data_IF_932816781059
#
_entry.id   IF_932816781059
#
_cell.length_a   1.000
_cell.length_b   1.000
_cell.length_c   1.000
_cell.angle_alpha   90.00
_cell.angle_beta   90.00
_cell.angle_gamma   90.00
#
_symmetry.space_group_name_H-M   'P 1'
#
loop_
_entity.id
_entity.type
_entity.pdbx_description
1 polymer ?
#
# COMPACT_ATOMS: atom_id res chain seq x y z
N UNK A 1 -2.67 -10.63 29.63
CA UNK A 1 -1.25 -10.91 30.07
C UNK A 1 -0.35 -10.20 29.41
N UNK A 2 0.35 -9.43 30.05
CA UNK A 2 1.78 -8.92 29.06
C UNK A 2 2.95 -9.51 29.46
N UNK A 3 3.85 -9.82 28.00
CA UNK A 3 4.81 -10.45 28.48
C UNK A 3 6.11 -9.50 27.38
N UNK A 4 7.22 -9.64 28.22
CA UNK A 4 8.27 -9.23 27.27
C UNK A 4 9.03 -10.62 26.80
N UNK A 5 9.65 -10.62 25.40
CA UNK A 5 10.28 -11.71 25.20
C UNK A 5 10.56 -11.34 23.77
N UNK A 6 11.77 -12.20 23.50
CA UNK A 6 12.41 -12.01 21.78
C UNK A 6 11.96 -13.14 20.80
N UNK A 7 11.48 -13.06 19.90
CA UNK A 7 11.17 -13.99 19.44
C UNK A 7 12.29 -14.64 18.14
N UNK A 8 13.14 -15.54 18.24
CA UNK A 8 13.75 -15.34 17.27
C UNK A 8 13.80 -17.02 15.96
N UNK A 9 14.43 -17.16 15.65
CA UNK A 9 14.30 -18.28 14.35
C UNK A 9 14.53 -19.76 15.23
N UNK A 10 15.29 -19.79 16.19
CA UNK A 10 15.25 -20.80 16.40
C UNK A 10 14.30 -21.24 17.91
N UNK A 11 13.60 -20.27 18.24
CA UNK A 11 12.73 -20.47 19.87
C UNK A 11 11.02 -20.07 19.61
N UNK A 12 11.22 -19.78 17.72
CA UNK A 12 9.73 -19.48 17.42
C UNK A 12 8.16 -20.88 17.18
N UNK A 13 8.66 -21.87 17.48
CA UNK A 13 8.07 -22.81 17.56
C UNK A 13 7.81 -23.36 18.99
N UNK A 14 8.97 -22.97 19.79
CA UNK A 14 8.57 -23.54 21.06
C UNK A 14 7.31 -21.80 21.65
N UNK A 15 7.67 -20.70 21.49
CA UNK A 15 7.14 -19.37 21.96
C UNK A 15 5.99 -19.56 21.14
N UNK A 16 5.47 -20.01 19.82
CA UNK A 16 4.15 -19.99 19.50
C UNK A 16 3.29 -20.86 20.19
N UNK A 17 3.62 -22.28 20.17
CA UNK A 17 3.27 -23.41 20.82
C UNK A 17 2.92 -23.23 22.32
N UNK A 18 3.54 -22.65 23.05
CA UNK A 18 3.25 -21.78 24.52
C UNK A 18 2.14 -20.98 25.19
N UNK A 19 1.31 -20.91 23.80
CA UNK A 19 0.66 -19.43 24.13
C UNK A 19 -0.24 -19.83 22.86
N UNK A 20 -0.48 -20.55 21.96
CA UNK A 20 -1.52 -20.78 20.77
C UNK A 20 -1.59 -22.14 20.73
N UNK A 21 -3.03 -22.31 19.93
CA UNK A 21 -3.67 -23.50 19.86
C UNK A 21 -4.67 -23.32 18.92
N UNK A 22 -5.04 -24.73 18.38
CA UNK A 22 -5.74 -24.43 17.37
C UNK A 22 -7.59 -23.80 17.75
N UNK A 23 -7.91 -23.24 16.79
CA UNK A 23 -8.93 -21.63 16.62
C UNK A 23 -8.32 -20.71 17.35
N UNK A 24 -7.55 -20.41 18.28
CA UNK A 24 -7.01 -18.89 18.20
C UNK A 24 -6.39 -18.46 17.54
N UNK A 25 -6.02 -16.83 17.26
CA UNK A 25 -6.16 -15.56 16.85
C UNK A 25 -4.48 -15.32 17.04
N UNK A 26 -3.61 -15.18 16.19
CA UNK A 26 -2.51 -15.00 16.03
C UNK A 26 -2.15 -13.89 15.04
N UNK A 27 -2.25 -12.40 15.98
CA UNK A 27 -2.74 -10.61 15.10
C UNK A 27 -0.29 -10.99 15.29
N UNK A 28 0.18 -10.65 14.13
CA UNK A 28 1.46 -10.49 14.07
C UNK A 28 1.99 -8.88 13.44
N UNK A 29 1.93 -8.31 14.36
CA UNK A 29 3.06 -7.00 13.98
C UNK A 29 4.07 -6.77 14.34
N UNK A 30 5.20 -7.97 14.19
CA UNK A 30 6.28 -8.25 14.59
C UNK A 30 7.47 -7.37 13.07
N UNK A 31 8.44 -6.73 13.35
CA UNK A 31 9.29 -6.00 12.57
C UNK A 31 10.50 -7.45 12.65
N UNK A 32 11.14 -7.70 10.84
CA UNK A 32 12.08 -8.70 10.91
C UNK A 32 12.12 -10.32 11.43
N UNK A 33 10.61 -10.27 11.74
CA UNK A 33 10.66 -11.96 11.77
C UNK A 33 10.11 -12.62 10.36
N UNK A 34 10.80 -13.79 9.80
CA UNK A 34 9.68 -14.26 8.64
C UNK A 34 8.46 -14.52 8.57
N UNK A 35 7.84 -14.12 7.89
CA UNK A 35 6.51 -14.55 7.45
C UNK A 35 6.43 -15.55 6.83
N UNK A 36 6.70 -16.32 6.10
CA UNK A 36 6.69 -17.52 5.84
C UNK A 36 6.84 -18.33 6.94
N UNK A 37 7.72 -18.34 7.87
CA UNK A 37 7.74 -18.87 9.21
C UNK A 37 6.68 -18.71 10.05
N UNK A 38 6.36 -17.77 9.89
CA UNK A 38 4.91 -17.87 11.02
C UNK A 38 3.73 -17.97 10.79
N UNK A 39 3.39 -17.78 9.01
CA UNK A 39 2.56 -18.72 8.53
C UNK A 39 2.01 -20.17 8.48
N UNK A 40 3.63 -20.70 7.78
CA UNK A 40 3.66 -21.77 7.63
C UNK A 40 3.37 -22.96 9.30
N UNK A 41 3.70 -22.28 10.43
CA UNK A 41 3.61 -22.46 11.75
C UNK A 41 2.00 -22.42 11.89
N UNK A 42 1.69 -21.46 12.43
CA UNK A 42 -0.08 -21.22 12.26
C UNK A 42 -1.13 -22.20 10.90
N UNK A 43 -0.74 -22.36 9.66
CA UNK A 43 -1.41 -23.44 9.31
C UNK A 43 -1.27 -24.44 9.68
N UNK A 44 -0.49 -25.11 10.27
CA UNK A 44 -0.01 -26.51 10.63
C UNK A 44 -0.71 -26.82 11.90
N UNK A 45 -0.82 -25.86 12.92
CA UNK A 45 -1.76 -25.70 14.50
C UNK A 45 -2.74 -25.26 14.55
N UNK A 46 -3.78 -25.12 13.03
CA UNK A 46 -4.86 -24.93 12.90
C UNK A 46 -4.73 -23.06 13.64
N UNK A 47 -4.24 -22.63 13.60
CA UNK A 47 -4.03 -20.69 13.97
C UNK A 47 -4.48 -19.74 13.02
N UNK A 48 -5.95 -19.22 13.04
CA UNK A 48 -5.92 -17.83 12.43
C UNK A 48 -5.07 -17.05 12.19
N UNK A 49 -4.29 -16.43 11.20
CA UNK A 49 -3.45 -15.22 11.04
C UNK A 49 -3.63 -14.44 10.15
N UNK A 50 -2.80 -13.00 10.71
CA UNK A 50 -3.10 -11.69 10.33
C UNK A 50 -1.86 -11.16 10.39
N UNK A 51 -1.58 -10.54 9.63
CA UNK A 51 -0.24 -9.91 9.41
C UNK A 51 -0.44 -7.85 8.55
N UNK A 52 0.36 -7.64 9.36
CA UNK A 52 0.13 -5.98 8.77
C UNK A 52 1.68 -5.60 7.00
N UNK A 53 2.16 -6.78 7.01
CA UNK A 53 3.72 -6.49 6.41
C UNK A 53 4.53 -7.95 5.78
N UNK A 54 4.98 -8.23 4.71
CA UNK A 54 5.54 -9.19 4.64
C UNK A 54 7.17 -9.60 5.32
N UNK A 55 7.64 -9.76 6.26
CA UNK A 55 8.42 -9.69 6.62
C UNK A 55 9.74 -10.48 5.95
N UNK A 56 11.04 -10.81 6.53
CA UNK A 56 11.95 -11.91 6.35
C UNK A 56 12.41 -11.38 7.84
N UNK A 57 13.33 -12.54 7.81
CA UNK A 57 14.62 -12.59 9.40
C UNK A 57 15.74 -11.63 8.58
N UNK A 58 16.18 -10.87 9.23
CA UNK A 58 17.37 -10.05 8.69
C UNK A 58 18.14 -9.80 7.47
N UNK A 59 16.76 -8.98 6.52
CA UNK A 59 16.18 -8.91 5.06
C UNK A 59 17.75 -7.99 4.30
N UNK A 60 18.38 -7.43 5.47
CA UNK A 60 19.88 -6.53 4.72
C UNK A 60 20.98 -7.57 5.17
N UNK A 61 20.55 -8.39 5.98
CA UNK A 61 22.57 -9.17 6.30
C UNK A 61 23.04 -9.72 5.18
N UNK A 62 22.37 -9.79 4.21
CA UNK A 62 22.99 -10.29 2.75
C UNK A 62 23.90 -8.79 1.54
N UNK A 63 23.48 -7.77 2.64
CA UNK A 63 24.25 -6.27 1.92
C UNK A 63 23.53 -6.01 0.57
N UNK A 64 25.08 -5.43 -0.22
CA UNK A 64 24.79 -5.53 -1.76
C UNK A 64 24.55 -6.28 -2.78
N UNK A 65 24.65 -7.35 -2.23
CA UNK A 65 25.00 -8.59 -2.75
C UNK A 65 23.34 -9.28 -3.63
N UNK A 66 22.36 -8.81 -3.27
CA UNK A 66 20.97 -9.34 -3.99
C UNK A 66 20.99 -8.42 -4.99
N UNK A 67 20.36 -9.55 -5.89
CA UNK A 67 19.53 -8.24 -7.32
C UNK A 67 18.73 -7.31 -6.41
N UNK A 68 18.51 -6.15 -7.22
CA UNK A 68 17.23 -5.58 -6.89
C UNK A 68 15.56 -5.55 -7.23
N UNK A 69 15.82 -6.82 -8.18
CA UNK A 69 14.44 -7.83 -8.26
C UNK A 69 14.07 -8.68 -6.51
N UNK A 70 15.12 -9.15 -5.94
CA UNK A 70 15.54 -10.20 -4.87
C UNK A 70 14.98 -9.05 -3.84
N UNK A 71 14.80 -7.70 -3.58
CA UNK A 71 15.12 -7.00 -2.82
C UNK A 71 13.48 -6.14 -2.26
N UNK A 72 12.52 -6.86 -3.13
CA UNK A 72 11.11 -6.43 -3.40
C UNK A 72 10.07 -7.58 -2.57
N UNK A 73 8.87 -6.78 -2.37
CA UNK A 73 7.74 -6.98 -1.73
C UNK A 73 6.99 -8.54 -2.53
N UNK A 74 7.21 -8.18 -3.88
CA UNK A 74 7.01 -8.88 -4.94
C UNK A 74 7.52 -10.44 -4.91
N UNK A 75 8.81 -10.44 -4.82
CA UNK A 75 9.62 -11.57 -4.55
C UNK A 75 9.45 -12.47 -2.99
N UNK A 76 9.03 -11.73 -1.75
CA UNK A 76 8.62 -11.71 -1.23
C UNK A 76 7.51 -12.59 -1.48
N UNK A 77 6.28 -12.39 -1.70
CA UNK A 77 5.18 -12.80 -2.56
C UNK A 77 5.38 -13.87 -3.07
N UNK A 78 6.25 -13.66 -3.90
CA UNK A 78 6.20 -15.09 -4.82
C UNK A 78 6.87 -16.37 -4.00
N UNK A 79 7.60 -15.77 -3.02
CA UNK A 79 7.72 -17.32 -2.01
C UNK A 79 6.89 -17.68 -0.84
N UNK A 80 6.18 -16.55 -0.44
CA UNK A 80 4.74 -17.29 0.65
C UNK A 80 3.64 -17.83 -0.59
N UNK A 81 3.51 -16.89 -1.82
CA UNK A 81 2.68 -17.86 -2.42
C UNK A 81 3.19 -19.41 -2.84
N UNK A 82 4.30 -19.75 -2.87
CA UNK A 82 4.96 -21.08 -3.73
C UNK A 82 4.76 -21.56 -2.27
N UNK A 83 4.44 -21.23 -0.92
CA UNK A 83 4.44 -22.28 0.34
C UNK A 83 2.86 -22.36 0.61
N UNK A 84 1.90 -21.53 0.27
CA UNK A 84 0.65 -21.61 -0.02
C UNK A 84 -0.27 -22.05 -0.89
N UNK A 85 0.70 -22.51 -1.87
CA UNK A 85 -0.36 -23.25 -3.12
C UNK A 85 0.11 -24.88 -2.69
N UNK A 86 0.73 -24.90 -1.94
CA UNK A 86 0.76 -26.09 -1.37
C UNK A 86 -0.28 -26.90 -0.42
N UNK A 87 -0.89 -25.80 0.51
CA UNK A 87 -2.16 -26.18 0.59
C UNK A 87 -3.35 -26.49 -0.01
N UNK A 88 -3.59 -26.09 -0.92
CA UNK A 88 -4.67 -26.13 -2.21
C UNK A 88 -5.74 -25.20 -1.81
N UNK A 89 -5.75 -24.07 -1.07
CA UNK A 89 -6.50 -23.58 -0.69
C UNK A 89 -7.15 -23.57 0.60
N UNK A 90 -6.74 -24.26 1.53
CA UNK A 90 -7.69 -24.96 2.41
C UNK A 90 -6.74 -24.76 3.89
N UNK A 91 -7.43 -25.06 5.14
CA UNK A 91 -6.68 -24.35 6.10
C UNK A 91 -7.52 -23.38 6.95
N UNK A 92 -7.23 -22.85 8.47
CA UNK A 92 -7.54 -21.67 9.18
C UNK A 92 -7.15 -20.47 8.20
N UNK A 93 -7.85 -19.43 8.18
CA UNK A 93 -7.73 -18.12 7.79
C UNK A 93 -6.53 -17.07 8.08
N UNK A 94 -5.88 -17.14 6.63
CA UNK A 94 -4.43 -16.66 6.69
C UNK A 94 -4.62 -15.15 5.83
N UNK A 95 -4.34 -14.30 6.51
CA UNK A 95 -5.12 -12.81 6.13
C UNK A 95 -3.25 -12.22 5.93
N UNK A 96 -2.81 -11.57 4.79
CA UNK A 96 -0.94 -10.97 4.65
C UNK A 96 -1.80 -9.74 4.30
N UNK A 97 -0.72 -8.79 4.93
CA UNK A 97 -0.59 -7.30 4.64
C UNK A 97 -1.99 -6.60 4.64
N UNK A 98 -2.65 -6.60 5.87
CA UNK A 98 -4.12 -6.01 6.33
C UNK A 98 -4.19 -4.97 7.37
N UNK A 99 -3.16 -3.77 7.17
CA UNK A 99 -3.04 -2.38 7.87
C UNK A 99 -4.26 -1.63 7.00
N UNK A 100 -3.98 -0.45 6.73
CA UNK A 100 -4.02 0.70 5.96
C UNK A 100 -3.88 0.46 4.74
N UNK A 101 -2.55 0.82 4.44
CA UNK A 101 -1.80 0.88 2.99
C UNK A 101 -0.49 -0.36 3.46
N UNK A 102 -0.31 -1.44 2.97
CA UNK A 102 -1.12 -2.32 2.50
C UNK A 102 -2.33 -2.83 3.21
N UNK A 103 -3.56 -3.08 2.66
CA UNK A 103 -5.11 -3.76 3.13
C UNK A 103 -6.05 -2.84 2.54
N UNK A 104 -6.78 -1.98 3.77
CA UNK A 104 -7.75 -1.49 3.52
C UNK A 104 -7.95 -0.63 1.72
N UNK A 105 -6.94 0.17 1.39
CA UNK A 105 -6.93 0.68 0.38
C UNK A 105 -6.85 -0.47 -0.70
N UNK A 106 -6.87 -1.65 -0.68
CA UNK A 106 -7.64 -2.53 -2.15
C UNK A 106 -9.15 -2.57 -1.99
N UNK A 107 -9.38 -2.60 -0.80
CA UNK A 107 -11.32 -2.33 -0.88
C UNK A 107 -11.23 -0.86 -1.20
N UNK A 108 -10.51 0.35 -0.70
CA UNK A 108 -11.40 1.61 -1.50
C UNK A 108 -11.39 1.71 -2.91
N UNK A 109 -10.04 0.45 -3.58
CA UNK A 109 -10.09 0.35 -5.08
C UNK A 109 -11.06 0.29 -5.42
N UNK A 110 -11.66 -1.01 -5.09
CA UNK A 110 -13.21 -1.92 -4.86
C UNK A 110 -14.47 -0.72 -4.90
N UNK A 111 -14.39 -0.17 -4.19
CA UNK A 111 -15.11 0.83 -3.71
C UNK A 111 -15.38 1.77 -4.67
N UNK A 112 -13.95 2.79 -5.27
CA UNK A 112 -13.61 3.65 -6.16
C UNK A 112 -14.14 3.56 -7.64
N UNK A 113 -14.15 1.56 -7.71
CA UNK A 113 -14.05 1.45 -9.39
C UNK A 113 -15.87 1.42 -9.51
N UNK A 114 -16.43 1.04 -8.34
CA UNK A 114 -17.91 0.75 -8.66
C UNK A 114 -18.62 2.26 -7.85
N UNK A 115 -18.50 2.87 -7.70
CA UNK A 115 -18.34 4.59 -7.60
C UNK A 115 -18.50 4.54 -8.85
N UNK A 116 -17.50 4.83 -9.76
CA UNK A 116 -16.82 5.48 -10.97
C UNK A 116 -17.73 5.24 -11.99
N UNK A 117 -17.79 3.47 -11.88
CA UNK A 117 -19.19 2.89 -12.47
C UNK A 117 -20.20 3.05 -12.73
N UNK A 118 -20.83 3.16 -11.29
CA UNK A 118 -22.58 3.91 -11.26
C UNK A 118 -22.56 4.99 -11.42
N UNK A 119 -21.90 5.63 -11.26
CA UNK A 119 -21.90 7.46 -12.10
C UNK A 119 -21.52 7.02 -13.45
N UNK A 120 -20.79 6.91 -14.04
CA UNK A 120 -20.62 6.79 -15.55
C UNK A 120 -21.77 5.91 -16.09
N UNK A 121 -22.49 5.16 -15.55
CA UNK A 121 -23.83 4.69 -16.26
C UNK A 121 -25.00 6.04 -16.13
N UNK A 122 -25.17 6.55 -14.62
CA UNK A 122 -25.81 7.25 -14.36
C UNK A 122 -26.10 8.59 -16.00
N UNK A 123 -24.29 9.27 -16.13
CA UNK A 123 -24.19 10.00 -16.48
C UNK A 123 -23.66 9.83 -18.22
N UNK A 124 -24.49 8.87 -18.65
CA UNK A 124 -24.58 8.33 -20.06
C UNK A 124 -22.69 8.08 -20.39
N UNK A 125 -21.98 8.26 -19.50
CA UNK A 125 -20.05 8.34 -20.22
C UNK A 125 -19.81 7.11 -20.59
N UNK A 126 -20.66 5.76 -19.88
CA UNK A 126 -20.17 4.61 -20.40
C UNK A 126 -21.32 3.79 -20.85
N UNK A 127 -21.60 2.92 -21.15
CA UNK A 127 -22.62 1.87 -21.43
C UNK A 127 -22.15 0.33 -21.48
N UNK A 128 -22.55 -0.90 -21.45
CA UNK A 128 -22.02 -2.37 -21.74
C UNK A 128 -20.95 -2.66 -20.26
N UNK A 129 -20.80 -2.07 -19.75
CA UNK A 129 -20.41 -2.24 -17.86
C UNK A 129 -21.64 -3.02 -16.95
N UNK A 130 -23.01 -2.90 -17.31
CA UNK A 130 -24.05 -3.04 -16.07
C UNK A 130 -23.88 -4.41 -15.58
N UNK A 131 -23.59 -5.64 -16.22
CA UNK A 131 -23.42 -6.38 -16.07
C UNK A 131 -22.28 -7.08 -15.49
N UNK A 132 -20.69 -6.25 -15.77
CA UNK A 132 -19.33 -6.23 -14.86
C UNK A 132 -20.21 -5.57 -13.31
N UNK A 133 -20.16 -4.66 -13.40
CA UNK A 133 -20.83 -3.56 -12.02
C UNK A 133 -22.14 -4.54 -11.27
N UNK A 134 -22.95 -5.51 -11.96
CA UNK A 134 -23.53 -6.57 -11.14
C UNK A 134 -23.07 -7.46 -10.29
N UNK A 135 -21.66 -7.95 -11.43
CA UNK A 135 -21.21 -9.08 -11.29
C UNK A 135 -20.17 -8.57 -10.00
N UNK A 136 -19.62 -7.19 -9.61
CA UNK A 136 -18.46 -6.76 -9.18
C UNK A 136 -17.22 -8.02 -10.06
N UNK A 137 -17.28 -7.72 -11.18
CA UNK A 137 -16.22 -7.97 -12.30
C UNK A 137 -15.40 -6.98 -12.26
N UNK A 138 -14.48 -6.60 -10.88
CA UNK A 138 -13.00 -5.34 -10.93
C UNK A 138 -12.47 -5.09 -12.11
N UNK A 139 -11.79 -6.48 -12.38
CA UNK A 139 -10.82 -6.36 -13.75
C UNK A 139 -11.39 -5.52 -14.90
N UNK A 140 -12.82 -6.24 -15.46
CA UNK A 140 -13.35 -5.83 -16.47
C UNK A 140 -14.26 -4.16 -16.31
N UNK A 141 -14.44 -4.09 -14.78
CA UNK A 141 -14.78 -3.17 -14.75
C UNK A 141 -13.54 -2.17 -15.25
N UNK A 142 -12.50 -1.66 -14.19
CA UNK A 142 -11.14 -1.00 -14.62
C UNK A 142 -10.78 -1.26 -16.20
N UNK A 143 -10.77 -2.11 -16.47
CA UNK A 143 -10.71 -2.15 -18.28
C UNK A 143 -11.48 -1.40 -19.09
N UNK A 144 -12.98 -1.91 -18.85
CA UNK A 144 -14.47 -0.95 -19.42
C UNK A 144 -14.11 0.63 -19.54
N UNK A 145 -13.88 0.79 -18.10
CA UNK A 145 -13.82 2.36 -17.62
C UNK A 145 -12.48 2.91 -18.16
N UNK A 146 -11.57 2.44 -18.92
CA UNK A 146 -10.07 2.76 -19.07
C UNK A 146 -9.28 3.25 -18.28
N UNK A 147 -9.30 2.61 -16.75
CA UNK A 147 -8.21 3.21 -15.72
C UNK A 147 -6.99 2.76 -16.06
N UNK A 148 -5.91 4.15 -16.10
CA UNK A 148 -4.43 3.40 -16.48
C UNK A 148 -3.35 3.18 -15.16
N UNK A 149 -3.57 4.59 -14.10
CA UNK A 149 -2.97 4.69 -13.46
C UNK A 149 -3.61 4.46 -12.04
N UNK A 150 -2.98 3.59 -10.64
CA UNK A 150 -3.93 3.91 -9.56
C UNK A 150 -2.96 4.26 -8.48
N UNK A 151 -2.80 5.54 -8.32
CA UNK A 151 -1.93 5.45 -7.03
C UNK A 151 -2.78 5.38 -5.26
N UNK A 152 -2.15 4.85 -4.70
CA UNK A 152 -2.25 4.64 -3.27
C UNK A 152 -1.90 6.20 -2.52
N UNK A 153 -2.91 7.23 -2.83
CA UNK A 153 -2.55 8.58 -2.54
C UNK A 153 -2.64 9.45 -1.03
N UNK A 154 -1.41 9.36 -0.70
CA UNK A 154 -1.32 9.61 0.77
C UNK A 154 -1.01 11.19 1.01
N UNK A 155 -1.13 12.08 1.76
CA UNK A 155 -0.52 13.23 1.99
C UNK A 155 -1.28 13.77 3.72
N UNK A 156 0.38 12.99 4.74
CA UNK A 156 -0.11 13.75 6.12
C UNK A 156 0.09 14.50 6.52
N UNK A 157 -0.48 15.87 6.89
CA UNK A 157 -0.53 16.94 6.83
C UNK A 157 -0.33 17.42 8.50
N UNK A 158 -0.05 16.17 9.43
CA UNK A 158 -0.20 16.03 10.98
C UNK A 158 0.87 17.12 11.54
N UNK A 159 0.80 18.12 12.39
CA UNK A 159 2.24 18.95 12.74
C UNK A 159 2.34 18.90 14.65
N UNK A 160 3.44 18.57 15.03
CA UNK A 160 3.72 18.81 16.21
C UNK A 160 3.89 19.78 16.72
N UNK A 161 3.89 20.02 18.50
CA UNK A 161 4.49 21.40 18.89
C UNK A 161 5.58 21.00 19.52
N UNK A 162 6.38 19.73 18.91
CA UNK A 162 7.80 19.19 19.38
C UNK A 162 8.80 19.74 18.08
N UNK A 163 9.36 19.96 17.72
CA UNK A 163 9.63 20.24 16.30
C UNK A 163 10.74 19.11 16.46
N UNK A 164 10.88 18.31 15.19
CA UNK A 164 12.20 17.33 14.99
C UNK A 164 13.81 18.44 15.37
N UNK A 165 14.41 17.56 15.77
CA UNK A 165 15.89 17.79 16.38
C UNK A 165 16.78 17.30 15.38
N UNK A 166 18.55 17.88 14.94
CA UNK A 166 18.89 17.36 14.13
C UNK A 166 19.56 15.81 15.16
N UNK A 167 20.02 14.96 14.03
CA UNK A 167 19.98 13.56 14.47
C UNK A 167 18.69 13.02 15.10
N UNK A 168 17.82 13.17 14.87
CA UNK A 168 16.55 12.71 15.09
C UNK A 168 15.70 12.16 13.89
N UNK A 169 15.27 11.10 13.60
CA UNK A 169 14.29 10.63 13.15
C UNK A 169 12.56 10.89 13.55
N UNK A 170 11.94 11.44 12.84
CA UNK A 170 10.41 11.34 13.46
C UNK A 170 9.41 11.35 12.37
N UNK A 171 8.31 10.19 12.53
CA UNK A 171 7.22 10.17 11.78
C UNK A 171 6.28 9.84 12.67
N UNK A 172 5.20 9.53 12.09
CA UNK A 172 3.74 9.25 12.83
C UNK A 172 3.38 7.53 12.88
N UNK A 173 4.34 7.05 12.33
CA UNK A 173 4.22 5.41 12.13
C UNK A 173 5.48 4.97 12.79
N UNK A 174 5.57 3.58 12.38
CA UNK A 174 7.00 2.95 12.75
C UNK A 174 8.13 3.96 12.37
N UNK A 175 9.30 3.82 12.63
CA UNK A 175 10.39 4.81 12.24
C UNK A 175 11.05 3.18 11.52
N UNK A 176 11.36 2.37 11.95
CA UNK A 176 12.22 1.26 11.63
C UNK A 176 11.28 0.82 10.25
N UNK A 177 10.08 0.49 9.68
CA UNK A 177 9.16 -0.08 8.79
C UNK A 177 9.62 1.60 7.96
N UNK A 178 9.48 2.70 8.25
CA UNK A 178 9.26 3.61 6.83
C UNK A 178 10.91 3.55 6.31
N UNK A 179 11.90 3.42 7.61
CA UNK A 179 13.38 2.92 6.73
C UNK A 179 13.32 2.31 6.11
N UNK A 180 12.85 0.92 6.47
CA UNK A 180 13.04 -0.47 5.56
C UNK A 180 11.82 -0.19 4.09
N UNK A 181 11.16 0.53 4.15
CA UNK A 181 10.67 1.05 3.38
C UNK A 181 10.95 1.96 2.43
N UNK A 182 11.81 2.62 3.14
CA UNK A 182 12.46 4.30 2.22
C UNK A 182 13.71 3.58 1.72
N UNK A 183 14.48 2.92 1.89
CA UNK A 183 15.73 2.35 0.96
C UNK A 183 15.51 1.32 0.25
N UNK A 184 14.40 0.31 0.24
CA UNK A 184 14.33 -0.91 -0.38
C UNK A 184 13.80 -0.05 -2.32
N UNK A 185 14.39 -1.26 -2.89
CA UNK A 185 13.56 -0.15 -4.39
C UNK A 185 12.60 -0.10 -4.62
N UNK A 186 12.42 1.24 -5.17
CA UNK A 186 10.63 1.64 -5.98
C UNK A 186 10.08 0.48 -6.70
N UNK A 187 9.32 0.12 -5.74
CA UNK A 187 8.20 -1.03 -6.90
C UNK A 187 7.06 -0.62 -7.45
N UNK A 188 6.40 -1.04 -8.26
CA UNK A 188 5.41 -0.90 -8.73
C UNK A 188 4.87 -1.54 -9.10
N UNK A 189 3.01 -2.07 -9.93
CA UNK A 189 2.70 -2.77 -10.64
C UNK A 189 2.47 -1.96 -12.40
N UNK A 190 3.12 -2.83 -12.99
CA UNK A 190 3.19 -2.38 -14.16
C UNK A 190 2.05 -2.16 -15.38
N UNK A 191 1.43 -0.94 -15.37
CA UNK A 191 0.48 -1.14 -16.74
C UNK A 191 0.77 -1.81 -18.04
N UNK A 192 -0.69 -2.43 -18.56
CA UNK A 192 0.11 -2.75 -20.01
C UNK A 192 -0.18 -1.28 -21.12
N UNK A 193 -0.77 -0.15 -20.61
CA UNK A 193 -0.73 0.72 -21.55
C UNK A 193 0.65 1.70 -21.17
N UNK A 194 1.41 1.31 -20.54
CA UNK A 194 3.18 2.22 -20.87
C UNK A 194 4.01 1.93 -21.47
N UNK A 195 4.41 2.71 -22.26
CA UNK A 195 5.08 2.83 -23.59
C UNK A 195 6.47 2.01 -23.64
N UNK A 196 7.46 2.45 -21.96
CA UNK A 196 9.14 2.34 -21.99
C UNK A 196 8.81 2.17 -20.25
N UNK A 197 9.71 1.42 -20.07
CA UNK A 197 10.75 1.17 -18.86
C UNK A 197 11.06 2.29 -18.77
N UNK A 198 11.25 3.04 -17.05
CA UNK A 198 11.84 4.06 -16.68
C UNK A 198 13.54 3.48 -16.49
N UNK A 199 14.50 4.26 -16.06
CA UNK A 199 15.63 4.16 -16.15
C UNK A 199 16.11 3.09 -15.31
N UNK A 200 16.98 2.52 -14.94
CA UNK A 200 17.24 1.16 -14.25
C UNK A 200 15.85 0.37 -13.41
N UNK A 201 15.31 0.69 -14.65
CA UNK A 201 14.07 -0.45 -13.97
C UNK A 201 14.28 -2.07 -14.67
N UNK A 202 13.61 -2.98 -13.58
CA UNK A 202 14.30 -4.19 -13.85
C UNK A 202 12.68 -5.02 -13.75
N UNK A 203 12.36 -6.14 -14.00
CA UNK A 203 11.29 -6.56 -14.73
C UNK A 203 11.61 -8.16 -14.12
N UNK A 204 10.54 -8.74 -13.31
CA UNK A 204 10.58 -10.18 -12.33
C UNK A 204 10.62 -10.81 -13.55
N UNK A 205 11.08 -12.40 -13.48
CA UNK A 205 10.99 -13.58 -14.21
C UNK A 205 10.30 -14.36 -13.50
N UNK A 206 9.93 -14.61 -12.27
CA UNK A 206 8.59 -15.43 -11.93
C UNK A 206 7.46 -14.70 -11.95
N UNK A 207 6.36 -15.77 -11.49
CA UNK A 207 4.85 -15.14 -11.21
C UNK A 207 4.31 -14.33 -12.23
N UNK A 208 3.21 -14.23 -12.06
CA UNK A 208 2.01 -13.04 -13.24
C UNK A 208 3.21 -11.85 -14.02
N UNK A 209 4.45 -11.68 -13.39
CA UNK A 209 5.21 -10.57 -13.92
C UNK A 209 4.59 -8.89 -14.29
N UNK A 210 3.63 -9.07 -13.07
CA UNK A 210 2.62 -7.53 -13.54
C UNK A 210 3.79 -6.82 -12.24
N UNK A 211 4.70 -6.56 -12.00
CA UNK A 211 5.51 -5.95 -11.16
C UNK A 211 7.11 -5.66 -11.90
N UNK A 212 7.49 -4.07 -11.73
CA UNK A 212 8.70 -3.95 -11.81
C UNK A 212 9.46 -3.25 -10.52
N UNK A 213 10.30 -3.07 -10.72
CA UNK A 213 10.96 -2.03 -9.53
C UNK A 213 12.33 -1.17 -10.26
N UNK A 214 12.40 -0.19 -9.75
CA UNK A 214 13.62 0.75 -9.87
C UNK A 214 14.57 0.77 -9.21
N UNK A 215 15.95 0.27 -9.81
CA UNK A 215 17.83 0.26 -8.69
C UNK A 215 17.65 1.45 -7.95
N UNK A 216 16.92 2.20 -7.30
CA UNK A 216 17.25 2.84 -6.28
C UNK A 216 16.37 3.20 -5.20
N UNK A 217 16.61 3.93 -4.01
CA UNK A 217 15.86 3.64 -2.70
C UNK A 217 14.51 4.52 -3.24
N UNK A 218 13.51 3.70 -2.54
CA UNK A 218 11.76 4.38 -2.94
C UNK A 218 11.83 5.38 -2.54
N UNK A 219 12.14 6.30 -1.51
CA UNK A 219 12.66 7.27 -0.75
C UNK A 219 13.07 8.88 -1.76
N UNK A 220 14.01 8.04 -2.84
CA UNK A 220 14.68 9.01 -4.00
C UNK A 220 13.25 9.21 -4.94
N UNK A 221 12.71 8.16 -5.56
CA UNK A 221 11.76 8.14 -6.87
C UNK A 221 10.36 8.64 -6.39
N UNK A 222 10.14 10.47 -6.72
CA UNK A 222 9.25 11.11 -6.41
C UNK A 222 8.45 11.33 -7.78
N UNK A 223 7.18 11.32 -7.35
CA UNK A 223 6.01 11.55 -8.37
C UNK A 223 5.27 12.19 -7.89
N UNK A 224 4.21 13.14 -8.71
CA UNK A 224 3.36 14.23 -8.70
C UNK A 224 1.98 13.28 -8.17
N UNK A 225 1.22 13.74 -7.51
CA UNK A 225 -0.05 13.05 -6.93
C UNK A 225 -1.26 14.20 -6.67
N UNK A 226 -2.49 13.49 -6.27
CA UNK A 226 -3.29 14.10 -5.75
C UNK A 226 -3.73 13.72 -4.80
N UNK A 227 -4.32 14.63 -3.71
CA UNK A 227 -5.56 14.14 -2.73
C UNK A 227 -6.40 15.09 -2.33
N UNK A 228 -7.81 14.74 -2.14
CA UNK A 228 -8.61 15.94 -2.13
C UNK A 228 -7.80 17.31 -1.87
N UNK A 229 -8.44 18.83 -2.02
CA UNK A 229 -7.72 20.14 -2.56
C UNK A 229 -6.45 20.51 -2.52
N UNK A 230 -5.70 19.46 -2.58
CA UNK A 230 -4.25 19.69 -2.71
C UNK A 230 -3.33 18.79 -3.81
N UNK A 231 -2.72 19.40 -4.37
CA UNK A 231 -1.67 18.74 -5.60
C UNK A 231 -0.48 18.50 -4.26
N UNK A 232 0.07 16.82 -4.71
CA UNK A 232 1.36 17.24 -3.73
C UNK A 232 2.31 16.08 -4.87
N UNK A 233 3.76 15.79 -4.32
CA UNK A 233 4.52 14.81 -4.32
C UNK A 233 4.29 13.66 -3.51
N UNK A 234 5.12 12.29 -4.17
CA UNK A 234 4.87 11.01 -3.10
C UNK A 234 6.14 10.77 -3.25
N UNK A 235 6.91 10.31 -2.38
CA UNK A 235 7.53 9.08 -2.75
C UNK A 235 7.27 7.79 -3.57
N UNK A 236 7.57 6.55 -4.32
CA UNK A 236 7.31 5.52 -4.61
C UNK A 236 8.11 4.06 -3.63
N UNK A 237 7.42 4.69 -2.52
CA UNK A 237 8.04 3.80 -1.41
C UNK A 237 7.87 2.28 -1.75
N UNK A 238 8.24 1.43 -1.76
CA UNK A 238 7.71 -0.14 -1.58
C UNK A 238 6.25 -0.83 -0.62
N UNK A 239 5.52 -0.99 -1.49
CA UNK A 239 4.02 -1.46 -1.00
C UNK A 239 3.35 -2.72 -1.70
N UNK A 240 2.94 -3.52 -0.34
CA UNK A 240 2.52 -4.59 -1.33
C UNK A 240 1.23 -4.66 -2.19
N UNK A 241 0.33 -3.69 -1.76
CA UNK A 241 -0.87 -3.51 -2.62
C UNK A 241 -0.32 -2.94 -4.62
N UNK A 242 0.71 -2.56 -4.61
CA UNK A 242 1.17 -2.39 -5.76
C UNK A 242 1.18 -3.49 -6.81
N UNK A 243 1.21 -4.65 -6.13
CA UNK A 243 1.56 -6.15 -6.84
C UNK A 243 -0.03 -6.89 -6.46
N UNK A 244 -0.24 -6.79 -5.52
CA UNK A 244 -1.97 -7.68 -5.08
C UNK A 244 -3.02 -6.76 -6.02
N UNK A 245 -3.06 -5.49 -6.04
CA UNK A 245 -3.79 -4.74 -6.53
C UNK A 245 -3.88 -4.90 -8.00
N UNK A 246 -2.75 -4.97 -8.82
CA UNK A 246 -2.56 -4.70 -9.81
C UNK A 246 -2.42 -6.23 -10.89
N UNK A 247 -2.05 -7.15 -9.81
CA UNK A 247 -2.54 -8.72 -10.17
C UNK A 247 -3.96 -8.53 -10.28
N UNK A 248 -4.45 -8.82 -9.35
CA UNK A 248 -6.57 -8.44 -8.99
C UNK A 248 -6.65 -8.03 -10.25
N UNK A 249 -6.71 -6.60 -11.03
CA UNK A 249 -7.01 -5.98 -11.88
C UNK A 249 -6.63 -6.45 -13.21
N UNK A 250 -6.00 -7.45 -13.29
CA UNK A 250 -5.13 -8.19 -14.65
C UNK A 250 -6.42 -8.88 -15.02
N UNK A 251 -6.58 -8.36 -16.64
CA UNK A 251 -7.46 -8.73 -17.51
C UNK A 251 -6.46 -10.16 -18.64
N UNK A 252 -6.79 -11.36 -18.32
CA UNK A 252 -6.16 -12.27 -18.99
C UNK A 252 -6.96 -12.80 -20.27
N UNK A 253 -6.40 -13.35 -21.13
CA UNK A 253 -6.75 -13.44 -22.87
C UNK A 253 -5.48 -14.29 -23.25
N UNK A 254 -6.47 -15.65 -23.37
CA UNK A 254 -5.13 -17.07 -23.70
C UNK A 254 -3.79 -16.68 -22.90
N UNK A 255 -3.47 -16.23 -22.05
CA UNK A 255 -2.06 -16.81 -21.02
C UNK A 255 -1.54 -15.35 -20.99
N UNK A 256 -2.30 -13.80 -21.92
CA UNK A 256 -1.56 -12.68 -21.99
C UNK A 256 -2.42 -12.19 -21.22
N UNK A 257 -1.69 -11.00 -20.04
CA UNK A 257 -2.38 -9.91 -19.90
C UNK A 257 -2.79 -9.08 -20.90
N UNK A 258 -4.22 -8.73 -21.14
CA UNK A 258 -4.36 -7.84 -22.27
C UNK A 258 -5.03 -6.38 -21.71
N UNK A 259 -4.77 -6.25 -20.21
CA UNK A 259 -5.44 -4.81 -19.92
C UNK A 259 -4.83 -5.09 -18.09
N UNK A 260 -3.96 -4.36 -17.64
CA UNK A 260 -3.61 -3.93 -16.08
C UNK A 260 -3.31 -2.48 -16.01
N UNK A 261 -3.43 -1.73 -14.73
CA UNK A 261 -3.23 -0.35 -14.99
C UNK A 261 -1.85 -0.45 -14.35
N UNK A 262 -1.26 0.74 -13.93
CA UNK A 262 0.04 1.15 -13.39
C UNK A 262 -0.60 1.22 -11.89
N UNK A 263 -0.22 0.71 -10.99
CA UNK A 263 -0.33 0.80 -9.42
C UNK A 263 0.85 0.90 -9.02
N UNK A 264 1.03 2.05 -7.65
CA UNK A 264 2.18 2.59 -7.19
C UNK A 264 1.91 3.36 -5.79
N UNK A 265 2.78 3.21 -5.11
CA UNK A 265 2.67 4.05 -3.76
C UNK A 265 2.62 5.73 -4.11
N UNK A 266 2.10 6.33 -3.80
CA UNK A 266 2.90 7.77 -3.66
C UNK A 266 2.57 8.51 -2.02
N UNK A 267 3.60 8.89 -1.42
CA UNK A 267 3.38 8.71 0.16
C UNK A 267 4.17 10.00 0.33
N UNK A 268 3.54 11.04 0.89
CA UNK A 268 4.15 12.28 1.45
C UNK A 268 3.46 12.56 2.64
N UNK A 269 4.53 11.65 3.80
CA UNK A 269 4.27 12.31 4.84
C UNK A 269 4.20 13.47 5.32
N UNK A 270 4.23 13.54 6.93
CA UNK A 270 4.51 15.30 7.85
C UNK A 270 6.16 15.63 7.24
N UNK A 271 6.03 16.93 7.12
CA UNK A 271 7.44 17.68 6.73
C UNK A 271 7.92 17.09 7.47
N UNK A 272 7.70 17.13 9.05
CA UNK A 272 8.98 16.37 9.91
C UNK A 272 9.82 14.87 9.40
N UNK A 273 8.81 14.31 9.08
CA UNK A 273 9.45 12.51 8.39
C UNK A 273 10.02 13.13 7.26
N UNK A 274 9.63 13.76 6.24
CA UNK A 274 10.45 14.29 5.11
C UNK A 274 11.76 14.87 5.12
N UNK A 275 11.74 15.98 6.22
CA UNK A 275 13.25 16.43 6.60
C UNK A 275 13.83 15.72 7.26
N UNK A 276 13.10 14.49 8.18
CA UNK A 276 13.86 13.19 8.54
C UNK A 276 14.49 12.20 7.72
N UNK A 277 13.82 12.06 6.62
CA UNK A 277 14.49 10.87 5.52
C UNK A 277 15.32 12.05 4.41
N UNK A 278 15.29 13.31 4.16
CA UNK A 278 16.36 14.00 4.08
C UNK A 278 17.47 13.88 4.65
N UNK A 279 17.94 13.79 5.88
CA UNK A 279 18.78 14.02 7.04
C UNK A 279 19.82 12.13 6.83
N UNK A 280 18.23 11.41 7.14
CA UNK A 280 18.87 9.88 6.52
C UNK A 280 19.53 9.93 5.13
N UNK A 281 19.26 9.92 4.06
CA UNK A 281 19.55 10.04 3.00
C UNK A 281 21.26 10.88 3.40
N UNK A 282 21.54 11.84 3.32
CA UNK A 282 22.97 12.43 4.24
C UNK A 282 23.66 11.97 4.42
N UNK A 283 23.61 11.17 5.84
CA UNK A 283 23.56 10.16 6.29
C UNK A 283 24.21 9.23 5.64
N UNK A 284 24.05 8.78 4.28
CA UNK A 284 24.01 7.72 3.68
C UNK A 284 23.34 6.19 3.82
N UNK A 285 22.23 6.67 4.11
CA UNK A 285 21.25 5.31 4.75
C UNK A 285 21.38 5.13 6.20
N UNK A 286 22.40 5.89 6.55
CA UNK A 286 22.37 5.52 8.18
C UNK A 286 21.44 5.76 9.49
N UNK A 287 21.05 4.81 9.94
CA UNK A 287 19.55 5.17 10.56
C UNK A 287 20.03 5.87 12.13
N UNK A 288 19.60 7.18 12.79
CA UNK A 288 20.10 7.73 13.61
C UNK A 288 19.25 6.78 14.89
N UNK A 289 20.13 6.42 15.92
CA UNK A 289 19.89 6.03 17.13
C UNK A 289 18.76 6.89 17.69
N UNK A 290 18.60 8.41 17.65
CA UNK A 290 17.11 9.01 18.02
C UNK A 290 16.01 9.08 17.35
N UNK A 291 14.88 8.25 17.28
CA UNK A 291 13.94 7.78 16.94
C UNK A 291 12.64 8.59 17.62
N UNK A 292 11.84 8.99 16.94
CA UNK A 292 10.28 9.31 17.79
C UNK A 292 9.62 8.90 16.77
N UNK A 293 8.12 8.82 17.29
CA UNK A 293 6.68 8.60 17.08
C UNK A 293 5.94 9.91 17.32
N UNK A 294 6.12 10.47 16.64
CA UNK A 294 4.44 11.47 16.89
C UNK A 294 3.29 11.28 17.36
N UNK A 295 2.75 11.57 18.49
CA UNK A 295 1.63 11.21 19.09
C UNK A 295 0.93 11.96 19.65
N UNK A 296 0.61 12.21 21.22
CA UNK A 296 0.20 13.35 22.40
C UNK A 296 0.63 15.02 21.44
N UNK A 297 1.34 15.07 21.12
CA UNK A 297 2.03 16.41 20.20
C UNK A 297 1.74 16.99 19.24
N UNK A 298 1.02 15.96 18.74
CA UNK A 298 0.68 16.35 17.47
C UNK A 298 -0.91 17.75 17.88
N UNK A 299 -1.07 18.55 17.26
CA UNK A 299 -1.68 19.69 17.85
C UNK A 299 -3.02 19.91 16.79
N UNK A 300 -2.57 19.41 15.33
CA UNK A 300 -3.08 19.63 14.10
C UNK A 300 -3.05 18.87 12.79
N UNK A 301 -4.20 19.07 12.16
CA UNK A 301 -3.47 18.20 10.78
C UNK A 301 -4.15 16.83 10.62
N UNK A 302 -4.74 16.57 9.39
CA UNK A 302 -5.12 15.12 9.32
C UNK A 302 -4.21 14.52 8.24
N UNK A 303 -4.49 13.35 8.32
CA UNK A 303 -3.78 12.18 7.47
C UNK A 303 -5.06 11.56 5.93
N UNK A 304 -4.39 11.98 4.96
CA UNK A 304 -5.57 12.34 3.76
C UNK A 304 -5.14 10.51 3.26
N UNK A 305 -5.32 9.72 3.55
CA UNK A 305 -5.35 8.33 2.86
C UNK A 305 -6.12 7.77 2.14
N UNK A 306 -6.30 7.54 0.75
CA UNK A 306 -6.70 6.85 0.01
C UNK A 306 -6.32 6.18 -1.18
N UNK A 307 -6.92 5.88 -2.41
CA UNK A 307 -6.71 5.55 -3.60
C UNK A 307 -7.31 6.50 -4.61
N UNK A 308 -6.12 6.89 -5.63
CA UNK A 308 -6.59 7.74 -6.59
C UNK A 308 -6.50 7.17 -7.86
N UNK A 309 -7.62 6.85 -8.54
CA UNK A 309 -7.82 5.95 -10.04
C UNK A 309 -7.92 7.16 -11.09
N UNK A 310 -7.14 6.93 -12.39
CA UNK A 310 -6.99 8.08 -13.33
C UNK A 310 -6.94 6.89 -14.66
N UNK A 311 -7.54 8.34 -15.56
CA UNK A 311 -7.63 7.77 -16.97
C UNK A 311 -8.79 7.47 -17.35
N UNK A 312 -10.06 7.05 -16.43
CA UNK A 312 -11.31 6.80 -16.98
C UNK A 312 -12.14 8.13 -16.92
N UNK A 313 -13.53 8.26 -17.89
CA UNK A 313 -14.53 9.11 -18.20
C UNK A 313 -14.35 10.48 -16.87
N UNK A 314 -14.48 10.46 -15.99
CA UNK A 314 -13.61 11.37 -14.71
C UNK A 314 -12.04 12.34 -14.89
N UNK A 315 -11.23 11.56 -15.29
CA UNK A 315 -10.21 11.73 -15.74
C UNK A 315 -9.57 11.47 -14.22
N UNK A 316 -9.92 12.34 -13.32
CA UNK A 316 -9.32 11.50 -12.21
C UNK A 316 -10.53 11.16 -10.65
N UNK A 317 -10.33 10.18 -10.22
CA UNK A 317 -11.68 10.06 -8.67
C UNK A 317 -10.41 9.44 -7.47
N UNK A 318 -11.10 10.41 -6.66
CA UNK A 318 -9.71 9.99 -5.47
C UNK A 318 -11.39 9.36 -4.60
N UNK A 319 -10.97 8.28 -3.45
CA UNK A 319 -11.79 7.25 -2.51
C UNK A 319 -10.57 7.23 -1.25
N UNK A 320 -10.82 7.90 -0.31
CA UNK A 320 -10.44 7.24 1.08
C UNK A 320 -10.77 8.10 2.18
N UNK A 321 -10.01 8.03 3.42
CA UNK A 321 -10.08 8.89 4.74
C UNK A 321 -9.85 10.08 4.85
N UNK A 322 -10.34 11.42 5.16
CA UNK A 322 -9.69 12.76 5.81
C UNK A 322 -9.88 12.60 7.17
N UNK A 323 -9.00 11.49 7.82
CA UNK A 323 -9.28 11.64 9.24
C UNK A 323 -8.41 12.77 10.20
N UNK A 324 -8.62 13.82 10.57
CA UNK A 324 -7.99 14.77 11.24
C UNK A 324 -7.59 14.65 12.66
N UNK A 325 -6.66 15.40 13.50
CA UNK A 325 -6.07 14.58 14.34
C UNK A 325 -7.20 14.94 16.26
N UNK A 326 -8.10 15.74 15.44
CA UNK A 326 -9.10 15.84 16.59
C UNK A 326 -10.22 15.07 16.53
N UNK A 327 -10.91 14.58 15.34
CA UNK A 327 -11.50 13.45 15.48
C UNK A 327 -11.12 11.88 15.78
N UNK A 328 -10.16 11.79 15.36
CA UNK A 328 -8.93 10.77 15.36
C UNK A 328 -8.74 10.30 17.23
N UNK A 329 -8.34 11.99 18.01
CA UNK A 329 -8.79 11.58 19.64
C UNK A 329 -9.79 11.58 20.45
N UNK A 330 -10.79 12.24 19.51
CA UNK A 330 -12.26 11.42 20.26
C UNK A 330 -12.51 9.86 19.82
N UNK A 331 -12.27 9.35 18.78
CA UNK A 331 -12.28 7.99 18.47
C UNK A 331 -10.97 7.23 19.56
N UNK A 332 -10.32 7.31 19.75
CA UNK A 332 -9.05 6.61 20.52
C UNK A 332 -7.97 8.11 21.15
N UNK A 333 -8.40 8.15 22.71
CA UNK A 333 -7.42 9.23 22.95
C UNK A 333 -6.29 9.06 22.85
N UNK A 334 -5.17 10.10 22.60
CA UNK A 334 -3.98 10.59 22.40
C UNK A 334 -3.10 9.69 21.39
N UNK A 335 -4.72 8.89 20.68
CA UNK A 335 -3.35 8.36 18.70
C UNK A 335 -3.24 9.47 17.76
N UNK A 336 -2.11 9.54 17.32
CA UNK A 336 -2.35 10.11 15.62
C UNK A 336 -3.95 9.89 14.80
N UNK A 337 -3.68 10.43 13.72
CA UNK A 337 -4.96 10.20 12.85
C UNK A 337 -4.17 8.83 12.29
N UNK A 338 -2.94 9.02 11.29
CA UNK A 338 -2.32 7.45 10.87
C UNK A 338 -2.31 6.11 11.48
N UNK A 339 -2.31 6.38 13.15
CA UNK A 339 -2.27 5.23 14.21
C UNK A 339 -3.98 4.24 14.13
N UNK A 340 -4.77 5.50 14.04
CA UNK A 340 -5.90 5.17 14.22
C UNK A 340 -6.91 4.99 12.55
N UNK A 341 -5.99 4.98 11.66
CA UNK A 341 -6.55 4.42 10.41
C UNK A 341 -6.08 2.97 10.15
N UNK A 342 -4.47 2.72 10.67
CA UNK A 342 -3.91 1.38 10.39
C UNK A 342 -5.16 0.50 11.43
N UNK A 343 -4.68 0.65 13.03
CA UNK A 343 -5.80 0.26 13.87
C UNK A 343 -6.93 -0.51 13.14
N UNK A 344 -8.04 0.71 12.67
CA UNK A 344 -9.09 0.79 11.90
C UNK A 344 -9.30 -0.54 11.14
N UNK A 345 -8.18 -0.49 10.43
CA UNK A 345 -7.61 -1.51 9.33
C UNK A 345 -7.87 -2.85 9.63
N UNK A 346 -6.65 -2.96 10.70
CA UNK A 346 -6.51 -4.25 11.13
C UNK A 346 -7.84 -4.90 11.88
N UNK A 347 -8.27 -3.89 12.89
CA UNK A 347 -9.75 -4.45 13.45
C UNK A 347 -10.78 -5.15 12.44
N UNK A 348 -10.28 -4.63 11.14
CA UNK A 348 -11.96 -4.97 10.32
C UNK A 348 -11.51 -6.47 9.66
N UNK A 349 -10.01 -6.66 9.69
CA UNK A 349 -9.36 -8.01 9.11
C UNK A 349 -9.74 -9.05 10.43
N UNK A 350 -9.41 -8.55 11.75
CA UNK A 350 -9.27 -9.11 12.33
C UNK A 350 -10.71 -9.93 12.74
N UNK A 351 -11.71 -8.97 12.43
CA UNK A 351 -13.37 -8.86 12.78
C UNK A 351 -13.95 -9.99 11.69
N UNK A 352 -13.50 -10.13 10.38
CA UNK A 352 -13.65 -10.67 9.20
C UNK A 352 -13.10 -12.27 9.44
N UNK A 353 -12.06 -12.23 10.16
CA UNK A 353 -11.20 -13.20 10.48
C UNK A 353 -11.47 -14.40 10.79
N UNK A 354 -12.27 -13.71 11.97
CA UNK A 354 -12.82 -14.60 12.97
C UNK A 354 -14.12 -15.10 12.80
N UNK A 355 -14.85 -14.24 11.90
CA UNK A 355 -15.98 -14.68 11.21
C UNK A 355 -16.04 -16.10 10.51
N UNK A 356 -14.86 -15.83 9.69
CA UNK A 356 -14.29 -16.72 8.60
C UNK A 356 -13.54 -17.82 8.93
N UNK A 357 -13.25 -18.47 10.40
CA UNK A 357 -12.13 -18.88 10.60
C UNK A 357 -11.41 -20.02 9.40
N UNK A 358 -11.54 -20.50 8.18
CA UNK A 358 -11.48 -21.96 7.55
C UNK A 358 -11.50 -20.99 6.24
N UNK A 359 -10.82 -19.85 5.60
CA UNK A 359 -10.96 -19.42 4.81
C UNK A 359 -9.58 -19.67 3.94
N UNK A 360 -8.74 -20.33 4.61
CA UNK A 360 -7.63 -20.49 3.88
C UNK A 360 -6.15 -19.26 3.43
N UNK A 361 -5.69 -19.16 2.79
CA UNK A 361 -4.65 -18.14 2.18
C UNK A 361 -5.24 -16.99 1.84
N UNK A 362 -5.27 -15.68 2.02
CA UNK A 362 -5.98 -14.73 1.45
C UNK A 362 -5.07 -13.37 1.16
N UNK A 363 -5.16 -12.53 0.71
CA UNK A 363 -4.35 -11.15 0.22
C UNK A 363 -5.73 -9.97 0.57
N UNK A 364 -5.52 -9.00 1.05
CA UNK A 364 -6.40 -8.12 0.65
C UNK A 364 -7.46 -7.77 -0.18
N UNK A 365 -7.00 -7.77 -1.02
CA UNK A 365 -7.87 -8.18 -2.64
C UNK A 365 -8.98 -8.97 -2.53
N UNK A 366 -8.90 -10.30 -1.95
CA UNK A 366 -9.98 -11.54 -1.86
C UNK A 366 -10.71 -11.43 -0.84
N UNK A 367 -10.90 -10.58 -0.19
CA UNK A 367 -12.02 -10.26 1.26
C UNK A 367 -12.98 -9.59 0.24
N UNK A 368 -14.00 -9.34 0.90
CA UNK A 368 -15.30 -8.43 0.65
C UNK A 368 -15.21 -7.30 1.12
N UNK A 369 -14.95 -6.23 0.27
CA UNK A 369 -14.50 -4.87 0.07
C UNK A 369 -15.95 -4.21 1.07
N UNK A 370 -17.13 -4.64 0.83
CA UNK A 370 -18.31 -4.37 1.94
C UNK A 370 -18.47 -4.58 3.37
N UNK A 371 -18.43 -5.47 3.19
CA UNK A 371 -17.66 -5.73 4.82
C UNK A 371 -16.76 -5.44 5.62
N UNK A 372 -15.56 -5.27 4.60
CA UNK A 372 -14.49 -5.04 5.97
C UNK A 372 -14.37 -3.41 5.86
N UNK A 373 -15.12 -2.52 4.69
CA UNK A 373 -15.14 -1.44 4.87
C UNK A 373 -16.29 -0.69 5.92
N UNK A 374 -17.29 -1.66 6.29
CA UNK A 374 -18.28 -1.61 7.02
C UNK A 374 -17.69 -1.91 8.67
N UNK A 375 -16.96 -3.02 8.51
CA UNK A 375 -16.11 -3.05 9.99
C UNK A 375 -14.98 -1.74 10.59
N UNK A 376 -14.21 -0.89 9.42
CA UNK A 376 -13.61 0.06 9.61
C UNK A 376 -14.26 1.52 9.42
N UNK A 377 -15.21 1.70 8.82
CA UNK A 377 -15.95 3.02 8.95
C UNK A 377 -16.26 3.88 10.50
N UNK A 378 -16.42 3.54 11.39
CA UNK A 378 -16.34 4.02 12.60
C UNK A 378 -15.28 4.52 12.95
N UNK A 379 -14.13 4.26 12.68
CA UNK A 379 -12.85 4.31 13.23
C UNK A 379 -12.08 5.04 11.88
N UNK A 380 -12.74 5.17 10.91
CA UNK A 380 -11.88 5.85 9.62
C UNK A 380 -12.44 7.57 9.27
N UNK A 381 -13.33 7.46 9.83
CA UNK A 381 -13.88 9.08 9.49
C UNK A 381 -14.64 9.22 8.95
N UNK A 382 -15.54 7.81 7.99
CA UNK A 382 -16.01 8.08 6.94
C UNK A 382 -15.40 8.03 5.52
N UNK A 383 -16.02 7.76 4.41
CA UNK A 383 -15.20 7.65 3.41
C UNK A 383 -15.80 8.55 2.41
N UNK A 384 -14.88 9.39 1.91
CA UNK A 384 -14.45 10.41 0.97
C UNK A 384 -14.80 9.97 -0.41
N UNK A 385 -15.45 9.70 -1.26
CA UNK A 385 -15.44 9.33 -2.78
C UNK A 385 -16.13 10.46 -3.82
N UNK A 386 -14.88 10.87 -4.54
CA UNK A 386 -15.51 12.08 -5.69
C UNK A 386 -14.22 12.58 -6.96
N UNK A 387 -14.91 12.81 -7.95
CA UNK A 387 -14.26 13.08 -8.95
C UNK A 387 -12.87 14.16 -8.64
N UNK A 388 -11.85 14.32 -9.48
CA UNK A 388 -10.73 15.38 -9.17
C UNK A 388 -10.85 15.69 -10.91
N UNK A 389 -10.56 16.92 -11.17
CA UNK A 389 -10.26 17.30 -12.52
C UNK A 389 -8.71 17.65 -12.30
N UNK A 390 -7.86 16.48 -12.26
CA UNK A 390 -6.57 16.54 -12.16
C UNK A 390 -5.71 15.64 -13.55
N UNK A 391 -4.39 15.81 -13.63
CA UNK A 391 -3.72 15.17 -14.16
C UNK A 391 -2.26 15.50 -13.87
N UNK A 392 -1.39 14.84 -14.20
CA UNK A 392 0.06 14.99 -14.13
C UNK A 392 0.54 16.06 -14.78
N UNK A 393 0.17 16.56 -16.04
CA UNK A 393 0.89 17.67 -16.40
C UNK A 393 -0.05 19.26 -16.15
N UNK A 394 -1.02 18.83 -15.67
CA UNK A 394 -1.88 19.77 -15.05
C UNK A 394 -0.13 20.88 -13.83
N UNK A 395 -0.44 22.40 -14.14
CA UNK A 395 0.12 23.12 -13.58
C UNK A 395 2.26 23.15 -13.81
N UNK A 396 2.40 22.28 -14.56
CA UNK A 396 3.73 21.67 -15.33
C UNK A 396 3.87 23.59 -16.45
N UNK A 397 4.36 24.02 -15.32
CA UNK A 397 4.99 25.16 -15.61
C UNK A 397 6.56 24.99 -16.03
N UNK A 398 7.74 24.42 -17.09
CA UNK A 398 8.59 24.05 -17.26
C UNK A 398 9.53 25.44 -17.67
N UNK A 399 9.78 26.30 -16.62
CA UNK A 399 10.80 27.51 -16.53
C UNK A 399 12.05 27.36 -17.76
N UNK A 400 12.32 26.12 -17.72
CA UNK A 400 13.32 25.89 -19.03
C UNK A 400 13.48 25.29 -19.88
N UNK A 401 11.99 25.32 -20.49
CA UNK A 401 11.31 24.85 -21.54
C UNK A 401 12.34 24.91 -23.00
N UNK A 402 13.00 24.26 -24.02
CA UNK A 402 14.04 24.05 -24.55
C UNK A 402 15.60 24.05 -24.19
N UNK A 403 15.74 24.35 -22.84
CA UNK A 403 16.58 24.42 -22.36
C UNK A 403 17.20 22.60 -21.57
N UNK A 404 16.66 22.35 -20.95
CA UNK A 404 16.28 20.92 -20.71
C UNK A 404 15.99 19.65 -21.73
N UNK A 405 16.35 18.78 -21.66
CA UNK A 405 15.67 17.24 -22.19
C UNK A 405 14.78 16.89 -21.77
N UNK A 406 13.99 17.47 -20.49
CA UNK A 406 12.45 16.91 -20.50
C UNK A 406 11.47 16.52 -21.16
N UNK A 407 11.06 15.85 -21.92
CA UNK A 407 9.86 15.81 -22.44
C UNK A 407 9.02 15.14 -21.53
N UNK A 408 7.27 15.88 -21.72
CA UNK A 408 6.37 14.64 -21.34
C UNK A 408 5.65 14.35 -22.17
N UNK A 409 4.82 13.18 -22.39
CA UNK A 409 3.91 12.60 -23.81
C UNK A 409 2.40 13.82 -23.47
N UNK A 410 2.24 14.56 -24.26
CA UNK A 410 0.74 15.42 -23.66
C UNK A 410 0.13 14.56 -24.31
N UNK A 411 -0.11 13.59 -25.28
CA UNK A 411 -0.46 12.45 -26.04
C UNK A 411 -0.75 11.45 -25.31
N UNK A 412 -0.79 11.25 -23.91
CA UNK A 412 -1.00 10.39 -22.98
C UNK A 412 -0.87 10.57 -21.47
N UNK A 413 -0.99 11.38 -20.88
CA UNK A 413 -0.72 11.94 -19.90
C UNK A 413 -0.71 11.13 -18.52
N UNK A 414 -1.29 9.49 -18.80
CA UNK A 414 -1.34 8.70 -17.92
C UNK A 414 0.34 7.71 -18.15
N UNK A 415 1.28 8.34 -18.71
CA UNK A 415 2.29 7.89 -18.35
C UNK A 415 3.33 7.76 -17.33
N UNK A 416 3.60 6.56 -16.50
CA UNK A 416 4.87 6.75 -15.82
C UNK A 416 5.60 8.38 -15.65
N UNK A 417 6.67 8.28 -16.72
CA UNK A 417 7.12 9.11 -17.43
C UNK A 417 6.83 10.57 -16.36
N UNK A 418 5.48 10.59 -17.29
CA UNK A 418 4.89 12.34 -16.95
C UNK A 418 4.57 12.51 -15.16
N UNK A 419 4.05 11.43 -14.50
CA UNK A 419 3.86 11.61 -12.78
C UNK A 419 5.80 12.11 -12.41
N UNK A 420 6.32 11.35 -12.84
CA UNK A 420 7.69 12.01 -12.16
C UNK A 420 8.27 13.39 -12.21
N UNK A 421 8.74 13.74 -11.33
CA UNK A 421 9.14 15.29 -10.39
C UNK A 421 10.64 15.80 -10.80
#
# INVERSE_FOLDING_TARGET
TFKIDTVTQENLDEKLSTYLSAGDLLLDLAWNIDANAIIGWAHDHGVIYLNTSVEEWEPYAAGATRNPTERTLYWRHMKLRKLTDTWGGKGPTAIVEHGANPGLVSHLTKKALFDIATSAIKDGKVSGIEQALSDENFPVLAQKLGVKVIHIAERDTQISDKPKQVNEFVNTWSVEGFYEEGIAPAEMGWGTHEKSLPVNAYQHADGPKNQICIAQPGATTWVRSWVPNMETTGMVIRHGEAFTISDHLTVWENGKAVYRPTVHYAYCPTDAAVASMHELQMRQWDLTENQRIMNEEIIDGDDRLGVLLMGHPYKSWWTGSLLNIHDSRKLVPKQSATTVQVASAVYAAVAWAMANPNSGYLVPDDLPWREVLGFAEKYWGGYHSAAADWDPLMHRNDLFKGWNNRKYDESDPWQFSNFLV
#
